data_IF_104657133625
#
_entry.id   IF_104657133625
#
_cell.length_a   1.000
_cell.length_b   1.000
_cell.length_c   1.000
_cell.angle_alpha   90.00
_cell.angle_beta   90.00
_cell.angle_gamma   90.00
#
_symmetry.space_group_name_H-M   'P 1'
#
loop_
_entity.id
_entity.type
_entity.pdbx_description
1 polymer ?
#
# COMPACT_ATOMS: atom_id res chain seq x y z
N UNK A 1 -60.40 26.08 -0.35
CA UNK A 1 -59.28 26.37 0.39
C UNK A 1 -58.96 25.79 1.24
N UNK A 2 -57.55 25.15 1.22
CA UNK A 2 -56.36 25.84 0.34
C UNK A 2 -55.60 24.65 0.35
N UNK A 3 -54.50 24.28 -1.07
CA UNK A 3 -53.44 24.45 -1.70
C UNK A 3 -53.00 22.76 -1.38
N UNK A 4 -52.21 21.84 -1.93
CA UNK A 4 -51.43 20.89 -1.89
C UNK A 4 -50.95 20.93 -3.83
N UNK A 5 -50.72 21.69 -4.63
CA UNK A 5 -50.06 21.55 -6.00
C UNK A 5 -48.40 22.20 -5.89
N UNK A 6 -48.07 21.66 -4.75
CA UNK A 6 -46.45 22.69 -4.76
C UNK A 6 -45.69 22.00 -4.81
N UNK A 7 -45.69 20.51 -4.83
CA UNK A 7 -44.60 19.16 -4.14
C UNK A 7 -44.24 18.63 -5.32
N UNK A 8 -44.96 18.77 -7.05
CA UNK A 8 -44.94 17.77 -7.67
C UNK A 8 -43.91 18.96 -9.12
N UNK A 9 -43.79 19.65 -9.02
CA UNK A 9 -43.20 20.99 -9.41
C UNK A 9 -41.63 21.07 -9.30
N UNK A 10 -41.38 21.07 -7.86
CA UNK A 10 -39.78 20.82 -7.43
C UNK A 10 -38.98 19.39 -7.44
N UNK A 11 -39.82 18.71 -7.49
CA UNK A 11 -38.93 17.38 -7.88
C UNK A 11 -38.36 16.92 -9.44
N UNK A 12 -39.01 17.78 -10.14
CA UNK A 12 -38.59 17.91 -11.62
C UNK A 12 -37.53 18.99 -11.92
N UNK A 13 -37.52 19.99 -11.25
CA UNK A 13 -36.42 21.34 -11.24
C UNK A 13 -35.06 20.63 -10.37
N UNK A 14 -35.00 19.99 -9.42
CA UNK A 14 -34.38 19.45 -9.12
C UNK A 14 -33.34 18.30 -10.09
N UNK A 15 -33.99 17.49 -10.74
CA UNK A 15 -33.28 16.40 -11.24
C UNK A 15 -32.66 16.78 -12.58
N UNK A 16 -33.23 18.11 -13.31
CA UNK A 16 -32.62 19.06 -14.25
C UNK A 16 -31.36 19.37 -13.96
N UNK A 17 -31.63 20.37 -12.61
CA UNK A 17 -30.34 20.91 -12.17
C UNK A 17 -29.07 20.43 -12.19
N UNK A 18 -28.85 19.09 -11.43
CA UNK A 18 -28.43 18.41 -11.16
C UNK A 18 -27.72 17.50 -12.49
N UNK A 19 -28.30 16.96 -13.79
CA UNK A 19 -27.41 16.81 -14.91
C UNK A 19 -26.82 17.94 -15.52
N UNK A 20 -27.05 19.30 -15.50
CA UNK A 20 -26.51 20.36 -16.00
C UNK A 20 -25.00 21.09 -15.16
N UNK A 21 -25.21 20.28 -13.87
CA UNK A 21 -23.90 20.56 -13.67
C UNK A 21 -22.50 19.15 -14.23
N UNK A 22 -23.15 18.33 -14.18
CA UNK A 22 -22.13 17.12 -14.38
C UNK A 22 -21.87 17.24 -15.54
N UNK A 23 -22.94 17.75 -16.38
CA UNK A 23 -22.02 18.58 -18.09
C UNK A 23 -21.43 19.34 -18.22
N UNK A 24 -20.46 19.97 -17.36
CA UNK A 24 -20.01 21.42 -17.03
C UNK A 24 -18.69 21.02 -16.63
N UNK A 25 -18.32 19.88 -15.62
CA UNK A 25 -16.98 19.92 -15.02
C UNK A 25 -16.22 18.70 -16.02
N UNK A 26 -16.68 18.14 -17.21
CA UNK A 26 -15.75 17.26 -18.36
C UNK A 26 -15.56 18.80 -19.71
N UNK A 27 -15.29 20.00 -19.81
CA UNK A 27 -14.54 20.40 -20.45
C UNK A 27 -13.80 21.33 -20.13
N UNK A 28 -12.91 20.90 -18.66
CA UNK A 28 -11.92 21.54 -17.92
C UNK A 28 -10.92 20.68 -18.12
N UNK A 29 -11.20 19.57 -18.88
CA UNK A 29 -9.54 18.81 -19.10
C UNK A 29 -9.03 18.59 -20.66
N UNK A 30 -9.66 19.61 -21.17
CA UNK A 30 -9.38 19.76 -22.58
C UNK A 30 -8.55 21.15 -22.61
N UNK A 31 -8.10 21.48 -22.44
CA UNK A 31 -7.21 22.68 -22.39
C UNK A 31 -5.85 22.73 -22.28
N UNK A 32 -5.11 21.70 -22.16
CA UNK A 32 -3.57 21.13 -22.10
C UNK A 32 -3.36 20.81 -23.45
N UNK A 33 -3.28 20.64 -23.96
CA UNK A 33 -3.40 19.86 -25.50
C UNK A 33 -3.76 20.38 -26.54
N UNK A 34 -3.52 21.78 -26.80
CA UNK A 34 -3.42 22.69 -27.90
C UNK A 34 -2.24 23.70 -28.02
N UNK A 35 -0.73 23.04 -28.37
CA UNK A 35 0.30 23.79 -28.80
C UNK A 35 0.98 23.43 -29.05
N UNK A 36 1.82 23.58 -29.89
CA UNK A 36 2.05 24.30 -31.32
C UNK A 36 1.62 23.65 -32.53
N UNK A 37 1.42 24.65 -33.24
CA UNK A 37 1.12 24.34 -34.53
C UNK A 37 2.22 24.15 -35.34
N UNK A 38 3.01 23.73 -36.21
CA UNK A 38 3.36 23.66 -37.39
C UNK A 38 3.94 24.74 -38.46
N UNK A 39 5.41 24.77 -38.04
CA UNK A 39 5.21 26.13 -39.19
C UNK A 39 6.52 25.39 -40.62
N UNK A 40 6.70 26.21 -41.68
CA UNK A 40 6.88 25.63 -42.50
C UNK A 40 8.58 25.38 -42.95
N UNK A 41 8.96 24.55 -43.33
CA UNK A 41 10.19 23.97 -43.69
C UNK A 41 10.91 25.16 -44.61
N UNK A 42 12.04 25.64 -44.04
CA UNK A 42 12.91 26.23 -44.56
C UNK A 42 14.19 25.78 -44.46
N UNK A 43 14.55 25.37 -45.97
CA UNK A 43 16.40 24.87 -46.18
C UNK A 43 16.89 26.33 -45.95
N UNK A 44 18.40 26.25 -45.04
CA UNK A 44 19.53 26.40 -45.22
C UNK A 44 20.07 26.44 -44.09
N UNK A 45 20.90 25.64 -43.74
CA UNK A 45 22.41 25.56 -42.70
C UNK A 45 22.65 24.36 -42.84
N UNK A 46 23.37 23.85 -43.25
CA UNK A 46 24.48 22.16 -42.96
C UNK A 46 25.25 22.48 -41.44
N UNK A 47 25.28 22.25 -40.26
CA UNK A 47 25.68 21.84 -39.21
C UNK A 47 26.73 20.52 -39.73
N UNK A 48 28.35 20.75 -39.76
CA UNK A 48 29.46 19.95 -40.10
C UNK A 48 28.80 18.71 -39.30
N UNK A 49 29.07 17.74 -39.46
CA UNK A 49 28.65 16.21 -38.97
C UNK A 49 30.28 15.44 -38.69
N UNK A 50 30.81 15.48 -37.18
CA UNK A 50 31.63 15.03 -36.58
C UNK A 50 31.28 13.90 -36.86
N UNK A 51 32.32 13.06 -37.09
CA UNK A 51 32.32 11.56 -37.16
C UNK A 51 32.18 11.10 -35.70
N UNK A 52 31.50 9.32 -35.88
CA UNK A 52 31.42 9.12 -34.44
C UNK A 52 33.00 8.89 -33.60
N UNK A 53 33.02 9.08 -32.80
CA UNK A 53 34.01 8.83 -31.97
C UNK A 53 34.04 7.35 -31.21
N UNK A 54 34.60 6.25 -31.88
CA UNK A 54 34.49 5.31 -31.49
C UNK A 54 35.62 5.16 -30.43
N UNK A 55 35.11 4.87 -28.98
CA UNK A 55 35.70 4.87 -27.66
C UNK A 55 35.16 3.30 -26.91
N UNK A 56 36.56 2.63 -27.64
CA UNK A 56 36.57 1.23 -27.42
C UNK A 56 36.93 1.36 -25.59
N UNK A 57 36.27 1.06 -24.70
CA UNK A 57 35.96 1.38 -23.23
C UNK A 57 36.10 -0.19 -23.02
N UNK A 58 37.61 -0.82 -22.76
CA UNK A 58 38.20 -2.33 -22.38
C UNK A 58 37.52 -2.63 -21.18
N UNK A 59 36.54 -3.15 -21.06
CA UNK A 59 35.79 -3.65 -19.52
C UNK A 59 37.08 -5.05 -19.42
N UNK A 60 37.79 -4.39 -18.38
CA UNK A 60 38.42 -5.43 -17.67
C UNK A 60 37.54 -6.38 -16.49
N UNK A 61 37.07 -7.53 -16.51
CA UNK A 61 36.53 -7.84 -15.51
C UNK A 61 37.90 -7.88 -14.40
N UNK A 62 37.83 -7.65 -13.43
CA UNK A 62 38.91 -8.01 -12.45
C UNK A 62 38.08 -9.08 -11.65
N UNK A 63 38.91 -10.33 -11.30
CA UNK A 63 38.20 -11.36 -11.63
C UNK A 63 37.34 -11.86 -10.48
N UNK A 64 36.27 -12.66 -10.55
CA UNK A 64 35.30 -12.98 -9.53
C UNK A 64 35.54 -13.46 -8.50
N UNK A 65 35.82 -12.46 -7.04
CA UNK A 65 36.18 -13.12 -5.55
C UNK A 65 35.05 -14.43 -5.78
N UNK A 66 35.77 -15.62 -5.74
CA UNK A 66 35.69 -16.96 -5.61
C UNK A 66 34.70 -17.14 -4.28
N UNK A 67 33.72 -16.92 -3.84
CA UNK A 67 33.00 -16.65 -2.44
C UNK A 67 32.50 -18.12 -2.21
N UNK A 68 33.16 -19.26 -1.70
CA UNK A 68 33.03 -20.35 -1.28
C UNK A 68 31.81 -20.47 -0.02
N UNK A 69 30.31 -20.23 -0.93
CA UNK A 69 28.85 -20.20 0.05
C UNK A 69 28.82 -20.91 0.55
N UNK A 70 29.01 -21.39 2.08
CA UNK A 70 28.88 -22.45 3.31
C UNK A 70 27.02 -22.27 3.37
N UNK A 71 26.21 -23.20 2.97
CA UNK A 71 24.46 -23.43 3.33
C UNK A 71 24.20 -22.87 4.34
N UNK A 72 24.81 -22.33 5.23
CA UNK A 72 24.42 -21.81 6.29
C UNK A 72 24.26 -20.25 6.49
N UNK A 73 24.60 -19.05 5.77
CA UNK A 73 24.55 -18.16 5.78
C UNK A 73 23.23 -17.51 4.71
N UNK A 74 22.11 -17.62 4.86
CA UNK A 74 21.15 -16.57 4.06
C UNK A 74 20.79 -15.51 4.32
N UNK A 75 22.19 -14.81 4.26
CA UNK A 75 22.37 -13.15 4.59
C UNK A 75 20.89 -12.57 4.04
N UNK A 76 19.81 -12.32 4.81
CA UNK A 76 18.50 -11.20 4.60
C UNK A 76 19.03 -9.88 4.75
N UNK A 77 19.51 -8.78 3.24
CA UNK A 77 19.91 -8.46 3.69
C UNK A 77 18.69 -6.97 2.91
N UNK A 78 17.64 -6.88 3.61
CA UNK A 78 16.85 -5.97 3.60
C UNK A 78 17.59 -4.48 3.44
N UNK A 79 17.33 -3.42 2.60
CA UNK A 79 17.51 -2.18 3.30
C UNK A 79 16.98 -1.70 4.32
N UNK A 80 17.29 -2.16 5.17
CA UNK A 80 16.59 -1.38 6.98
C UNK A 80 17.18 0.01 6.99
N UNK A 81 16.09 0.66 6.51
CA UNK A 81 16.40 2.19 6.76
C UNK A 81 16.08 2.36 8.13
N UNK A 82 16.71 2.11 8.97
CA UNK A 82 17.07 2.07 10.56
C UNK A 82 15.95 3.33 11.14
N UNK A 83 14.93 3.25 11.71
CA UNK A 83 14.12 4.82 12.32
C UNK A 83 15.23 5.45 12.79
N UNK A 84 16.16 6.08 12.09
CA UNK A 84 17.49 7.15 12.81
C UNK A 84 17.01 7.94 14.21
N UNK A 85 15.33 8.06 14.67
CA UNK A 85 15.14 8.87 15.71
C UNK A 85 15.06 7.67 17.19
N UNK A 86 15.04 6.24 16.75
CA UNK A 86 14.71 5.23 17.72
C UNK A 86 13.47 5.73 18.58
N UNK A 87 12.50 6.48 18.03
CA UNK A 87 10.99 6.85 18.13
C UNK A 87 9.93 5.42 17.86
N UNK A 88 8.95 5.74 18.68
CA UNK A 88 7.57 4.48 18.54
C UNK A 88 6.93 5.49 17.66
N UNK A 89 6.07 4.51 16.20
CA UNK A 89 5.30 5.42 16.16
C UNK A 89 4.24 6.34 16.27
N UNK A 90 3.66 6.93 15.58
CA UNK A 90 2.32 7.76 16.38
C UNK A 90 1.18 6.44 16.75
N UNK A 91 1.29 5.59 16.18
CA UNK A 91 0.29 4.43 16.57
C UNK A 91 0.14 3.72 17.91
N UNK A 92 1.31 3.88 18.06
CA UNK A 92 2.07 2.65 19.69
C UNK A 92 2.35 3.70 20.57
N UNK A 93 1.85 3.19 21.73
CA UNK A 93 2.31 4.18 22.97
C UNK A 93 2.37 2.77 24.32
N UNK A 94 3.46 2.97 25.11
CA UNK A 94 3.34 2.59 26.32
C UNK A 94 2.89 2.61 27.50
N UNK A 95 2.32 2.24 28.19
CA UNK A 95 1.43 2.36 29.06
C UNK A 95 1.34 1.21 30.32
N UNK A 96 1.53 1.45 31.18
CA UNK A 96 2.27 0.21 32.48
C UNK A 96 3.03 -1.21 32.13
N UNK A 97 3.98 -0.40 31.29
CA UNK A 97 5.22 -1.66 30.83
C UNK A 97 4.66 -2.78 29.78
N UNK A 98 3.65 -2.67 28.75
CA UNK A 98 2.74 -2.77 27.89
C UNK A 98 2.68 -1.83 26.74
N UNK A 99 2.77 -2.49 25.28
CA UNK A 99 2.73 -1.75 24.21
C UNK A 99 1.29 -1.52 23.88
N UNK A 100 0.80 -0.76 23.34
CA UNK A 100 -0.61 -0.41 22.74
C UNK A 100 0.06 0.15 21.35
N UNK A 101 -1.01 -0.98 20.07
CA UNK A 101 -0.32 -0.65 18.92
C UNK A 101 -2.02 -0.51 18.48
N UNK A 102 -2.27 0.52 17.42
CA UNK A 102 -3.55 0.63 16.70
C UNK A 102 -3.54 0.66 14.99
N UNK A 103 -4.25 -0.55 14.63
CA UNK A 103 -4.23 -0.67 13.35
C UNK A 103 -5.61 -0.11 13.07
N UNK A 104 -5.91 0.63 12.42
CA UNK A 104 -7.19 1.09 12.12
C UNK A 104 -7.31 1.88 10.71
N UNK A 105 -8.49 1.99 10.04
CA UNK A 105 -8.49 2.37 8.90
C UNK A 105 -7.79 1.16 7.66
N UNK A 106 -7.60 1.81 6.50
CA UNK A 106 -7.70 0.68 5.54
C UNK A 106 -5.43 0.20 5.40
N UNK A 107 -5.40 -0.77 4.80
CA UNK A 107 -4.03 -1.25 5.53
C UNK A 107 -3.47 -1.13 4.41
N UNK A 108 -2.07 -0.70 4.45
CA UNK A 108 -1.26 -0.08 3.42
C UNK A 108 0.46 -0.66 4.00
N UNK A 109 1.30 -0.67 2.98
CA UNK A 109 2.79 -0.82 3.43
C UNK A 109 3.41 0.48 4.28
N UNK A 110 3.01 1.58 4.39
CA UNK A 110 3.14 2.12 5.68
C UNK A 110 2.88 1.60 7.18
N UNK A 111 1.62 0.95 7.60
CA UNK A 111 1.53 0.17 8.42
C UNK A 111 2.53 -0.53 9.00
N UNK A 112 2.55 -1.67 7.61
CA UNK A 112 4.41 -2.27 8.09
C UNK A 112 5.18 -1.80 8.48
N UNK A 113 5.63 -0.84 8.15
CA UNK A 113 6.75 0.07 8.18
C UNK A 113 6.62 0.40 9.76
N UNK A 114 5.72 0.96 10.18
CA UNK A 114 5.44 1.70 11.47
C UNK A 114 5.42 0.26 12.40
N UNK A 115 4.52 -0.83 11.70
CA UNK A 115 4.96 -2.08 12.97
C UNK A 115 6.51 -2.71 13.14
N UNK A 116 7.11 -2.62 12.00
CA UNK A 116 8.22 -3.04 11.70
C UNK A 116 9.32 -2.06 12.57
N UNK A 117 9.31 -0.91 13.21
CA UNK A 117 9.91 -0.20 13.65
C UNK A 117 9.45 -0.46 14.92
N UNK A 118 8.00 -0.40 15.19
CA UNK A 118 7.66 -0.58 16.52
C UNK A 118 8.33 -1.57 17.45
N UNK A 119 8.37 -3.09 16.61
CA UNK A 119 8.50 -4.18 17.31
C UNK A 119 10.15 -4.29 17.57
N UNK A 120 11.22 -3.52 17.25
CA UNK A 120 12.31 -3.35 16.97
C UNK A 120 12.78 -2.55 18.24
N UNK A 121 12.06 -1.00 18.32
CA UNK A 121 12.20 -0.50 19.37
C UNK A 121 11.23 -1.25 21.04
N UNK A 122 10.70 -1.83 20.42
CA UNK A 122 9.97 -1.93 22.09
C UNK A 122 10.89 -3.33 22.12
N UNK A 123 11.43 -4.37 21.46
CA UNK A 123 12.58 -5.44 21.65
C UNK A 123 13.74 -4.39 22.54
N UNK A 124 14.04 -3.16 22.00
CA UNK A 124 15.28 -2.57 22.68
C UNK A 124 14.82 -2.21 24.30
N UNK A 125 13.38 -1.79 24.37
CA UNK A 125 13.28 -1.27 25.62
C UNK A 125 12.63 -2.63 26.13
N UNK A 126 12.73 -4.10 26.05
CA UNK A 126 12.28 -5.25 27.06
C UNK A 126 11.07 -5.06 27.02
N UNK A 127 10.06 -4.51 25.97
CA UNK A 127 8.93 -4.69 26.28
C UNK A 127 8.00 -5.79 25.30
N UNK A 128 7.53 -6.94 25.63
CA UNK A 128 7.03 -7.82 25.03
C UNK A 128 5.24 -7.82 24.97
N UNK A 129 5.16 -7.56 25.83
CA UNK A 129 3.53 -7.67 25.85
C UNK A 129 2.94 -6.36 25.21
N UNK A 130 2.43 -6.49 24.32
CA UNK A 130 2.18 -6.23 23.25
C UNK A 130 0.33 -6.71 22.70
N UNK A 131 -0.24 -5.34 22.56
CA UNK A 131 -1.74 -5.17 22.29
C UNK A 131 -2.29 -4.50 21.22
N UNK A 132 -2.63 -5.19 20.23
CA UNK A 132 -3.02 -4.66 19.03
C UNK A 132 -4.42 -4.28 19.14
N UNK A 133 -4.93 -3.12 18.57
CA UNK A 133 -6.30 -2.62 18.28
C UNK A 133 -6.76 -2.51 17.15
N UNK A 134 -7.58 -3.58 16.32
CA UNK A 134 -7.90 -3.82 14.72
C UNK A 134 -9.58 -3.36 14.37
N UNK A 135 -9.46 -2.10 13.90
CA UNK A 135 -10.93 -1.73 13.92
C UNK A 135 -10.50 -1.37 11.81
N UNK A 136 -10.66 -2.29 10.78
CA UNK A 136 -9.88 -1.94 9.23
C UNK A 136 -10.94 -2.76 8.70
N UNK A 137 -11.49 -2.25 7.32
CA UNK A 137 -11.83 -2.96 6.08
C UNK A 137 -10.93 -3.58 5.38
N UNK A 138 -9.16 -3.89 5.46
CA UNK A 138 -9.03 -4.58 5.19
C UNK A 138 -8.26 -3.13 4.38
N UNK A 139 -7.57 -3.77 3.32
CA UNK A 139 -6.73 -2.87 1.97
C UNK A 139 -5.35 -3.84 1.35
N UNK A 140 -4.39 -3.26 1.21
CA UNK A 140 -3.23 -4.20 0.17
C UNK A 140 -3.15 -5.65 0.71
N UNK A 141 -3.36 -6.78 -0.33
CA UNK A 141 -3.29 -8.22 0.52
C UNK A 141 -2.23 -8.17 0.69
N UNK A 142 -1.13 -7.96 0.10
CA UNK A 142 0.49 -8.14 0.13
C UNK A 142 0.71 -7.29 1.90
N UNK A 143 0.18 -5.91 1.88
CA UNK A 143 0.66 -5.28 2.98
C UNK A 143 0.10 -6.42 4.32
N UNK A 144 -1.08 -6.78 4.19
CA UNK A 144 -2.09 -7.66 5.33
C UNK A 144 -1.14 -9.06 5.58
N UNK A 145 -0.68 -9.56 4.62
CA UNK A 145 0.02 -10.66 4.68
C UNK A 145 1.81 -10.52 5.37
N UNK A 146 2.61 -9.07 5.35
CA UNK A 146 3.13 -8.41 5.37
C UNK A 146 3.08 -8.75 7.02
N UNK A 147 2.08 -7.79 7.52
CA UNK A 147 1.97 -7.52 8.90
C UNK A 147 1.59 -9.32 9.87
N UNK A 148 1.27 -9.72 9.02
CA UNK A 148 1.02 -11.17 9.87
C UNK A 148 1.85 -11.83 9.36
N UNK A 149 3.00 -11.89 9.14
CA UNK A 149 4.16 -12.39 9.51
C UNK A 149 5.63 -11.97 9.86
N UNK A 150 5.04 -10.74 10.23
CA UNK A 150 5.72 -9.82 11.44
C UNK A 150 5.18 -9.83 12.70
N UNK A 151 3.92 -10.14 12.96
CA UNK A 151 3.65 -10.69 14.02
C UNK A 151 3.71 -12.15 14.43
N UNK A 152 4.19 -12.86 13.37
CA UNK A 152 4.85 -14.26 13.64
C UNK A 152 6.28 -14.30 13.98
N UNK A 153 7.04 -13.34 13.77
CA UNK A 153 8.53 -12.80 13.85
C UNK A 153 8.54 -12.83 14.85
N UNK A 154 7.84 -11.42 15.28
CA UNK A 154 7.89 -10.83 16.90
C UNK A 154 7.11 -11.97 17.85
N UNK A 155 6.41 -12.61 17.39
CA UNK A 155 5.88 -14.19 18.54
C UNK A 155 7.32 -15.23 18.62
N UNK A 156 8.04 -15.30 17.76
CA UNK A 156 9.05 -16.32 17.78
C UNK A 156 9.96 -15.67 18.56
N UNK A 157 10.68 -14.04 18.82
CA UNK A 157 11.22 -13.38 19.15
C UNK A 157 10.68 -12.95 20.80
N UNK A 158 10.00 -14.14 21.29
CA UNK A 158 9.63 -14.10 22.62
C UNK A 158 8.37 -12.58 22.79
N UNK A 159 7.85 -12.19 21.95
CA UNK A 159 6.49 -11.38 22.07
C UNK A 159 5.52 -11.95 22.52
N UNK A 160 4.69 -11.18 23.30
CA UNK A 160 3.15 -11.89 23.59
C UNK A 160 2.58 -10.82 22.57
N UNK A 161 1.79 -11.20 21.42
CA UNK A 161 0.76 -10.36 20.84
C UNK A 161 -0.84 -10.38 21.11
N UNK A 162 -1.55 -9.43 21.71
CA UNK A 162 -2.94 -9.79 21.71
C UNK A 162 -3.42 -8.52 20.89
N UNK A 163 -4.46 -9.85 20.15
CA UNK A 163 -5.54 -8.79 19.61
C UNK A 163 -6.68 -8.10 20.06
N UNK A 164 -7.03 -7.18 19.36
CA UNK A 164 -8.33 -6.64 19.75
C UNK A 164 -9.42 -6.25 18.93
N UNK A 165 -10.18 -7.05 18.73
CA UNK A 165 -11.17 -6.51 17.21
C UNK A 165 -12.31 -5.60 17.79
N UNK A 166 -12.73 -4.65 17.17
CA UNK A 166 -14.11 -3.91 17.80
C UNK A 166 -14.07 -3.24 16.19
N UNK A 167 -15.66 -3.21 16.01
CA UNK A 167 -16.14 -2.65 14.49
C UNK A 167 -16.20 -3.57 13.31
N UNK A 168 -15.58 -3.21 12.47
CA UNK A 168 -14.93 -3.96 11.53
C UNK A 168 -13.41 -5.10 11.55
N UNK A 169 -13.23 -6.17 11.06
CA UNK A 169 -12.26 -6.29 11.15
C UNK A 169 -12.52 -7.59 9.54
N UNK A 170 -11.90 -6.75 8.55
CA UNK A 170 -12.48 -7.58 7.01
C UNK A 170 -11.09 -7.79 6.11
N UNK A 171 -10.92 -8.65 4.95
CA UNK A 171 -10.46 -9.04 3.96
C UNK A 171 -8.94 -9.48 4.34
N UNK A 172 -7.75 -8.47 4.49
CA UNK A 172 -6.53 -8.80 4.47
C UNK A 172 -6.30 -8.42 6.05
N UNK A 173 -7.41 -8.09 6.85
CA UNK A 173 -7.25 -7.34 8.35
C UNK A 173 -7.28 -8.52 8.99
N UNK A 174 -8.16 -9.76 8.58
CA UNK A 174 -8.77 -10.99 8.98
C UNK A 174 -7.11 -11.86 9.55
N UNK A 175 -6.59 -12.42 8.55
CA UNK A 175 -5.09 -12.95 8.97
C UNK A 175 -4.34 -12.17 9.90
N UNK A 176 -4.36 -11.03 9.64
CA UNK A 176 -3.69 -9.54 10.80
C UNK A 176 -3.99 -10.51 12.08
N UNK A 177 -5.42 -10.09 12.36
CA UNK A 177 -5.88 -10.90 13.75
C UNK A 177 -5.70 -12.20 13.79
N UNK A 178 -5.79 -12.93 13.32
CA UNK A 178 -5.70 -14.62 13.41
C UNK A 178 -4.66 -14.93 13.67
N UNK A 179 -3.44 -14.28 13.50
CA UNK A 179 -1.44 -14.77 13.92
C UNK A 179 -1.21 -14.03 15.16
N UNK A 180 -2.45 -13.28 15.93
CA UNK A 180 -2.24 -12.88 17.03
C UNK A 180 -1.95 -14.17 18.24
N UNK A 181 -1.25 -13.80 19.03
CA UNK A 181 -1.48 -14.84 20.41
C UNK A 181 -2.76 -15.59 20.75
N UNK A 182 -3.20 -14.63 21.43
CA UNK A 182 -4.44 -14.49 22.28
C UNK A 182 -5.62 -13.08 21.15
N UNK A 183 -6.74 -13.62 21.09
CA UNK A 183 -7.83 -12.79 20.19
C UNK A 183 -9.36 -12.47 20.92
N UNK A 184 -9.31 -11.04 21.25
CA UNK A 184 -10.37 -10.65 21.60
C UNK A 184 -11.24 -9.78 21.11
N UNK A 185 -12.60 -10.14 20.52
CA UNK A 185 -13.55 -9.95 20.01
C UNK A 185 -14.10 -8.76 20.64
N UNK A 186 -14.88 -7.38 20.28
CA UNK A 186 -16.18 -7.05 20.87
C UNK A 186 -17.97 -7.79 20.46
N UNK A 187 -18.83 -7.76 21.24
CA UNK A 187 -19.64 -8.24 20.74
C UNK A 187 -20.22 -8.13 19.40
N UNK A 188 -20.02 -6.61 19.20
CA UNK A 188 -20.97 -5.64 18.00
C UNK A 188 -19.59 -5.78 16.83
N UNK A 189 -18.53 -6.90 16.60
CA UNK A 189 -17.47 -6.73 15.83
C UNK A 189 -17.81 -8.04 14.73
N UNK A 190 -17.92 -6.86 13.54
CA UNK A 190 -17.89 -8.07 12.30
C UNK A 190 -16.66 -8.04 11.33
N UNK A 191 -16.69 -10.03 11.69
CA UNK A 191 -15.39 -10.27 10.11
C UNK A 191 -16.48 -10.46 9.25
N UNK A 192 -15.25 -10.37 8.13
CA UNK A 192 -15.85 -10.45 6.77
C UNK A 192 -15.06 -11.15 6.02
N UNK A 193 -15.03 -11.85 5.43
CA UNK A 193 -13.69 -12.88 4.50
C UNK A 193 -14.15 -12.56 3.20
N UNK A 194 -13.38 -12.29 2.11
CA UNK A 194 -13.92 -12.58 0.47
C UNK A 194 -12.58 -12.85 -0.27
N UNK A 195 -12.62 -13.17 -1.23
CA UNK A 195 -11.89 -13.25 -2.06
C UNK A 195 -10.89 -12.47 -2.65
N UNK A 196 -9.84 -12.34 -2.97
CA UNK A 196 -8.62 -11.02 -3.48
C UNK A 196 -9.62 -10.97 -4.39
N UNK A 197 -9.35 -9.04 -4.40
CA UNK A 197 -9.77 -8.43 -5.82
C UNK A 197 -8.36 -7.71 -5.84
N UNK A 198 -8.66 -7.75 -7.57
CA UNK A 198 -7.38 -7.07 -8.18
C UNK A 198 -7.70 -6.01 -9.71
N UNK A 199 -7.27 -4.77 -9.27
CA UNK A 199 -7.84 -4.12 -10.80
C UNK A 199 -6.72 -3.25 -11.46
N UNK A 200 -6.39 -3.51 -12.65
CA UNK A 200 -5.31 -2.72 -13.10
C UNK A 200 -5.64 -2.31 -14.44
N UNK A 201 -4.81 -1.17 -14.70
CA UNK A 201 -5.12 -0.70 -16.40
C UNK A 201 -4.15 -0.24 -16.91
N UNK A 202 -4.30 -0.92 -17.89
CA UNK A 202 -3.56 -0.13 -19.55
C UNK A 202 -3.76 -1.13 -20.45
N UNK A 203 -2.65 -1.42 -21.41
CA UNK A 203 -2.10 -2.37 -21.99
C UNK A 203 -1.89 -3.69 -21.56
N UNK A 204 -2.02 -5.11 -21.93
CA UNK A 204 -1.85 -6.05 -21.73
C UNK A 204 -1.87 -7.30 -22.56
N UNK A 205 -0.82 -8.16 -23.16
CA UNK A 205 -0.79 -9.17 -23.49
C UNK A 205 -1.36 -10.52 -23.07
N UNK A 206 -1.42 -11.16 -23.93
CA UNK A 206 -2.14 -13.01 -23.15
C UNK A 206 -1.28 -13.61 -22.01
N UNK A 207 0.03 -13.14 -22.08
CA UNK A 207 1.22 -13.69 -20.87
C UNK A 207 0.72 -12.36 -19.26
N UNK A 208 0.78 -11.39 -19.89
CA UNK A 208 0.18 -10.84 -18.61
C UNK A 208 -1.27 -11.47 -17.83
N UNK A 209 -2.04 -11.41 -18.32
CA UNK A 209 -3.36 -12.05 -18.01
C UNK A 209 -3.17 -13.55 -17.48
N UNK A 210 -2.17 -14.54 -17.77
CA UNK A 210 -1.83 -15.51 -17.49
C UNK A 210 -1.37 -15.37 -15.65
N UNK A 211 -0.40 -14.54 -15.86
CA UNK A 211 0.30 -14.18 -14.58
C UNK A 211 -0.42 -13.49 -13.48
N UNK A 212 -1.27 -13.49 -14.07
CA UNK A 212 -2.18 -12.30 -12.83
C UNK A 212 -3.52 -13.27 -12.49
N UNK A 213 -4.02 -14.33 -13.65
CA UNK A 213 -4.41 -15.37 -12.85
C UNK A 213 -4.09 -16.34 -12.26
N UNK A 214 -2.46 -16.71 -12.61
CA UNK A 214 -1.81 -17.38 -11.26
C UNK A 214 -1.59 -16.80 -10.08
N UNK A 215 -1.05 -15.40 -9.67
CA UNK A 215 -1.57 -14.72 -8.93
C UNK A 215 -2.15 -14.43 -8.02
N UNK A 216 -3.52 -14.86 -8.60
CA UNK A 216 -4.98 -14.65 -7.76
C UNK A 216 -5.15 -15.87 -7.09
N UNK A 217 -4.60 -17.13 -7.62
CA UNK A 217 -4.69 -18.70 -7.50
C UNK A 217 -3.88 -18.84 -6.28
N UNK A 218 -2.66 -18.00 -5.94
CA UNK A 218 -2.05 -18.28 -4.93
C UNK A 218 -2.49 -18.37 -3.10
#
# INVERSE_FOLDING_TARGET
>A
MIMDVSRSAARRALTVTICIIMAAGLITWAVFMAGCASSPLNNTAVPTIIPPQEVKITITSADPAKVDISTEDKIHRSMEIENPNGELSNLTFISAGKAYIKIFSGLSTSDVTHLWNDFIVLDAMDVKDAHIFINSPGGAVFAGIALADEILRARADGFTVTGHASGIVASAAVPVFAVCTTRFASIGTVFMVHQASMFKYGYENSDDLRAQTEMMEL
#
